data_IF_844850411344
#
_entry.id   IF_844850411344
#
_cell.length_a   1.000
_cell.length_b   1.000
_cell.length_c   1.000
_cell.angle_alpha   90.00
_cell.angle_beta   90.00
_cell.angle_gamma   90.00
#
_symmetry.space_group_name_H-M   'P 1'
#
loop_
_entity.id
_entity.type
_entity.pdbx_description
1 polymer ?
#
# COMPACT_ATOMS: atom_id res chain seq x y z
N UNK A 1 -31.59 5.15 -1.00
CA UNK A 1 -30.99 5.53 -0.02
C UNK A 1 -29.74 6.98 -0.35
N UNK A 2 -30.23 8.07 0.16
CA UNK A 2 -29.72 9.48 0.09
C UNK A 2 -28.60 9.09 0.40
N UNK A 3 -27.61 9.42 -1.08
CA UNK A 3 -25.99 9.96 -0.52
C UNK A 3 -25.75 10.92 0.49
N UNK A 4 -25.12 10.46 1.44
CA UNK A 4 -24.92 11.42 2.28
C UNK A 4 -23.87 12.56 1.74
N UNK A 5 -24.48 14.26 1.43
CA UNK A 5 -23.59 15.08 1.08
C UNK A 5 -22.59 15.31 1.66
N UNK A 6 -21.80 14.87 1.53
CA UNK A 6 -19.84 15.50 2.64
C UNK A 6 -19.55 16.60 1.80
N UNK A 7 -20.11 17.88 2.53
CA UNK A 7 -19.39 19.02 2.32
C UNK A 7 -17.86 19.08 2.02
N UNK A 8 -17.14 19.83 1.22
CA UNK A 8 -15.90 20.04 0.89
C UNK A 8 -15.72 21.19 2.08
N UNK A 9 -14.37 20.71 2.73
CA UNK A 9 -13.88 21.38 3.86
C UNK A 9 -12.28 21.70 2.92
N UNK A 10 -11.65 23.12 3.09
CA UNK A 10 -10.64 23.46 2.58
C UNK A 10 -9.66 24.18 3.78
N UNK A 11 -8.58 23.52 3.99
CA UNK A 11 -7.81 23.92 5.04
C UNK A 11 -6.51 24.25 4.50
N UNK A 12 -5.69 25.25 5.11
CA UNK A 12 -4.16 25.58 4.68
C UNK A 12 -3.18 24.19 4.95
N UNK A 13 -2.19 24.25 3.97
CA UNK A 13 -1.31 23.33 4.22
C UNK A 13 -0.23 23.44 4.81
N UNK A 14 0.40 23.09 5.92
CA UNK A 14 1.28 23.28 6.23
C UNK A 14 2.35 23.30 6.33
N UNK A 15 3.12 24.10 6.01
CA UNK A 15 4.79 24.43 5.04
C UNK A 15 4.04 25.30 4.15
N UNK A 16 2.81 25.36 3.63
CA UNK A 16 2.62 25.80 1.80
C UNK A 16 1.40 27.18 2.69
N UNK A 17 1.38 27.82 2.82
CA UNK A 17 0.37 29.41 3.20
C UNK A 17 -0.44 29.59 1.81
N UNK A 18 0.31 29.54 0.72
CA UNK A 18 -0.41 30.20 -0.62
C UNK A 18 -1.33 28.43 -1.20
N UNK A 19 -1.26 27.32 -0.36
CA UNK A 19 -2.17 26.34 -1.13
C UNK A 19 -3.12 25.67 0.06
N UNK A 20 -3.94 25.41 -0.47
CA UNK A 20 -5.26 24.69 0.55
C UNK A 20 -5.82 23.62 -0.24
N UNK A 21 -5.94 22.11 1.04
CA UNK A 21 -6.28 21.09 0.54
C UNK A 21 -7.74 21.05 0.85
N UNK A 22 -8.18 20.22 0.35
CA UNK A 22 -9.87 20.02 0.70
C UNK A 22 -9.71 18.38 1.56
N UNK A 23 -10.78 18.14 2.09
CA UNK A 23 -11.11 16.90 2.87
C UNK A 23 -11.46 16.02 1.15
N UNK A 24 -11.69 16.34 0.39
CA UNK A 24 -11.97 15.13 -0.28
C UNK A 24 -10.74 14.97 -1.35
N UNK A 25 -9.29 15.73 -1.08
CA UNK A 25 -8.56 15.40 -1.78
C UNK A 25 -7.93 16.28 -2.83
N UNK A 26 -8.70 17.46 -2.85
CA UNK A 26 -8.36 18.52 -4.28
C UNK A 26 -7.70 19.44 -3.41
N UNK A 27 -6.51 20.60 -4.45
CA UNK A 27 -5.62 21.19 -3.98
C UNK A 27 -5.97 22.06 -5.06
N UNK A 28 -5.69 23.48 -4.25
CA UNK A 28 -5.63 25.12 -4.57
C UNK A 28 -4.83 25.86 -4.31
N UNK A 29 -4.01 26.37 -5.32
CA UNK A 29 -3.37 27.37 -5.15
C UNK A 29 -4.10 28.71 -5.01
N UNK A 30 -3.79 29.94 -3.96
CA UNK A 30 -4.46 31.00 -3.64
C UNK A 30 -3.47 31.75 -4.46
N UNK A 31 -4.12 32.71 -5.10
CA UNK A 31 -3.43 34.13 -5.55
C UNK A 31 -3.50 35.08 -5.26
N UNK A 32 -2.89 35.99 -3.91
CA UNK A 32 -2.70 36.75 -3.27
C UNK A 32 -1.60 37.80 -4.61
N UNK A 33 -2.05 39.02 -5.15
CA UNK A 33 -0.97 39.93 -5.35
C UNK A 33 -1.37 41.21 -4.44
N UNK A 34 -0.18 41.73 -4.60
CA UNK A 34 -0.14 43.32 -4.40
C UNK A 34 -0.16 44.63 -5.44
N UNK A 35 -1.42 45.22 -4.76
CA UNK A 35 -1.66 45.83 -6.19
C UNK A 35 -0.30 47.40 -5.56
N UNK A 36 -0.05 47.25 -7.23
CA UNK A 36 1.60 48.23 -7.37
C UNK A 36 0.95 49.39 -6.42
N UNK A 37 -0.30 49.73 -7.23
CA UNK A 37 -0.66 51.25 -6.79
C UNK A 37 -0.93 51.55 -5.62
N UNK A 38 -1.51 51.06 -4.40
CA UNK A 38 -2.55 50.98 -3.13
C UNK A 38 -1.46 50.47 -2.37
N UNK A 39 -0.30 49.71 -2.98
CA UNK A 39 0.34 48.65 -1.32
C UNK A 39 -1.28 47.73 -1.32
N UNK A 40 -2.21 47.40 -1.58
CA UNK A 40 -3.29 46.68 -0.95
C UNK A 40 -3.11 45.08 -1.42
N UNK A 41 -3.00 44.55 -0.54
CA UNK A 41 -3.36 42.65 -0.85
C UNK A 41 -4.52 42.95 -1.43
N UNK A 42 -4.58 41.86 -2.80
CA UNK A 42 -5.59 41.71 -3.22
C UNK A 42 -6.27 40.05 -3.48
N UNK A 43 -6.74 39.67 -3.48
CA UNK A 43 -7.00 38.35 -3.34
C UNK A 43 -7.62 37.94 -4.60
N UNK A 44 -6.78 37.39 -5.48
CA UNK A 44 -6.75 36.75 -6.78
C UNK A 44 -7.59 35.30 -6.64
N UNK A 45 -8.27 35.12 -8.13
CA UNK A 45 -8.65 34.14 -8.04
C UNK A 45 -7.83 32.09 -7.19
N UNK A 46 -8.97 31.62 -6.84
CA UNK A 46 -8.21 30.10 -6.61
C UNK A 46 -7.80 29.13 -7.70
N UNK A 47 -6.91 28.79 -8.07
CA UNK A 47 -6.71 28.00 -8.98
C UNK A 47 -6.59 26.19 -8.37
N UNK A 48 -7.49 25.71 -8.82
CA UNK A 48 -7.22 23.67 -8.60
C UNK A 48 -6.21 23.58 -9.32
N UNK A 49 -5.46 22.85 -8.53
CA UNK A 49 -4.44 21.87 -8.90
C UNK A 49 -4.50 20.63 -9.57
N UNK A 50 -3.95 20.52 -10.79
CA UNK A 50 -4.51 19.29 -11.11
C UNK A 50 -3.32 18.01 -10.96
N UNK A 51 -3.36 16.91 -10.19
CA UNK A 51 -2.49 16.15 -9.83
C UNK A 51 -1.91 15.52 -11.33
N UNK A 52 -1.13 14.30 -10.98
CA UNK A 52 -0.74 13.10 -12.14
C UNK A 52 -0.72 12.00 -11.02
N UNK A 53 -1.23 10.64 -12.01
CA UNK A 53 -0.76 9.74 -11.35
C UNK A 53 0.45 8.79 -11.94
N UNK A 54 0.92 8.21 -10.58
CA UNK A 54 2.37 8.39 -10.25
C UNK A 54 2.42 6.16 -10.83
N UNK A 55 3.55 5.47 -11.25
CA UNK A 55 3.68 4.39 -11.87
C UNK A 55 3.09 3.55 -10.77
N UNK A 56 3.33 4.30 -9.17
CA UNK A 56 2.82 3.48 -8.23
C UNK A 56 1.42 3.25 -7.73
N UNK A 57 0.79 4.14 -8.41
CA UNK A 57 -1.17 4.69 -8.76
C UNK A 57 -1.73 5.86 -7.90
N UNK A 58 -0.50 6.23 -6.95
CA UNK A 58 -0.55 7.28 -6.39
C UNK A 58 -0.73 8.67 -7.18
N UNK A 59 -1.78 9.17 -6.22
CA UNK A 59 -1.72 11.21 -7.01
C UNK A 59 -0.78 11.72 -6.36
N UNK A 60 0.14 12.73 -7.02
CA UNK A 60 1.07 13.34 -7.03
C UNK A 60 0.78 14.82 -7.43
N UNK A 61 0.88 15.80 -6.91
CA UNK A 61 1.05 17.52 -7.45
C UNK A 61 2.44 18.08 -6.94
N UNK A 62 2.75 18.92 -7.83
CA UNK A 62 4.03 19.94 -7.76
C UNK A 62 3.21 21.05 -6.58
N UNK A 63 3.66 21.71 -5.65
CA UNK A 63 3.53 22.61 -5.19
C UNK A 63 4.84 23.45 -4.85
N UNK A 64 4.27 24.61 -5.32
CA UNK A 64 5.93 25.33 -4.35
C UNK A 64 7.66 24.99 -4.75
N UNK A 65 7.20 24.28 -6.14
CA UNK A 65 8.34 23.12 -7.00
C UNK A 65 8.75 22.53 -6.47
N UNK A 66 8.37 21.64 -5.65
CA UNK A 66 7.79 20.28 -4.70
C UNK A 66 7.09 19.28 -5.44
N UNK A 67 7.18 18.17 -5.51
CA UNK A 67 6.46 16.84 -5.76
C UNK A 67 6.50 16.79 -4.41
N UNK A 68 5.28 16.68 -4.10
CA UNK A 68 3.84 16.09 -2.89
C UNK A 68 3.23 14.96 -3.54
N UNK A 69 2.75 13.82 -2.75
CA UNK A 69 1.38 12.94 -2.88
C UNK A 69 0.33 13.37 -2.32
N UNK A 70 -1.03 13.49 -2.48
CA UNK A 70 -1.67 13.99 -2.13
C UNK A 70 -1.98 13.55 -0.92
N UNK A 71 -2.62 12.13 -1.21
CA UNK A 71 -2.78 11.57 0.78
C UNK A 71 -2.06 12.13 1.95
N UNK A 72 -0.80 12.32 1.59
CA UNK A 72 0.33 13.16 2.90
C UNK A 72 -0.23 14.44 2.76
N UNK A 73 -0.42 15.44 2.15
CA UNK A 73 -1.35 16.65 2.14
C UNK A 73 -2.22 16.08 3.39
N UNK A 74 -3.54 15.75 2.80
CA UNK A 74 -4.50 15.85 3.48
C UNK A 74 -4.42 15.10 4.39
N UNK A 75 -3.48 14.14 5.17
CA UNK A 75 -3.73 13.83 6.40
C UNK A 75 -2.62 14.81 7.26
N UNK A 76 -1.74 15.34 6.30
CA UNK A 76 -1.13 16.11 7.56
C UNK A 76 -1.91 17.35 8.09
N UNK A 77 -2.95 17.51 7.07
CA UNK A 77 -3.48 19.66 6.72
C UNK A 77 -4.45 18.63 7.62
N UNK A 78 -5.27 17.52 7.86
CA UNK A 78 -6.47 17.34 8.78
C UNK A 78 -6.33 16.45 9.63
N UNK A 79 -5.61 15.90 10.18
CA UNK A 79 -4.90 14.57 11.09
C UNK A 79 -3.91 15.18 11.84
N UNK A 80 -2.90 15.96 11.24
CA UNK A 80 -1.61 16.43 11.59
C UNK A 80 -0.60 14.96 11.14
N UNK A 81 0.59 15.14 11.69
CA UNK A 81 2.20 14.72 11.39
C UNK A 81 1.33 13.14 12.09
N UNK A 82 1.81 11.91 11.08
CA UNK A 82 2.05 10.56 11.23
C UNK A 82 3.06 10.77 12.91
N UNK A 83 2.45 9.63 13.51
CA UNK A 83 3.29 9.20 14.44
C UNK A 83 4.34 8.32 14.02
N UNK A 84 5.63 8.39 15.24
CA UNK A 84 6.95 7.86 14.36
C UNK A 84 6.38 6.33 13.77
N UNK A 85 7.41 5.81 12.87
CA UNK A 85 6.80 4.62 12.13
C UNK A 85 5.52 4.15 11.56
N UNK A 86 4.30 4.98 12.02
CA UNK A 86 3.24 4.83 10.84
C UNK A 86 3.27 5.09 9.35
N UNK A 87 2.14 4.40 8.72
CA UNK A 87 2.11 4.53 7.27
C UNK A 87 0.78 5.02 6.80
N UNK A 88 0.37 5.46 5.92
CA UNK A 88 -0.68 6.28 5.39
C UNK A 88 -1.40 5.02 4.56
N UNK A 89 -2.53 4.30 4.88
CA UNK A 89 -3.56 3.48 4.16
C UNK A 89 -4.50 3.98 3.71
N UNK A 90 -4.61 3.64 2.52
CA UNK A 90 -5.75 3.71 1.54
C UNK A 90 -7.04 2.66 2.24
N UNK A 91 -8.10 2.91 3.07
CA UNK A 91 -8.84 1.70 3.58
C UNK A 91 -10.29 0.94 2.31
N UNK A 92 -10.19 1.66 1.38
CA UNK A 92 -10.75 0.91 0.21
C UNK A 92 -9.43 -0.01 -1.14
N UNK A 93 -8.28 0.44 -0.68
CA UNK A 93 -7.44 -0.16 -1.42
C UNK A 93 -7.44 1.14 -3.08
N UNK A 94 -8.26 1.58 -2.84
CA UNK A 94 -8.02 2.87 -4.21
C UNK A 94 -7.04 4.08 -4.29
N UNK A 95 -5.75 3.82 -4.52
CA UNK A 95 -5.05 4.94 -4.39
C UNK A 95 -5.11 6.18 -4.81
N UNK A 96 -5.91 6.05 -5.70
CA UNK A 96 -6.66 7.52 -6.26
C UNK A 96 -7.51 7.94 -5.42
N UNK A 97 -8.52 7.38 -4.19
CA UNK A 97 -9.11 7.78 -3.69
C UNK A 97 -8.54 8.72 -2.64
N UNK A 98 -8.10 10.11 -2.05
CA UNK A 98 -7.56 10.38 -1.69
C UNK A 98 -8.33 11.38 -0.60
N UNK A 99 -9.51 10.98 -0.46
CA UNK A 99 -10.81 11.46 0.65
C UNK A 99 -10.50 11.25 2.08
N UNK A 100 -10.79 12.27 2.91
CA UNK A 100 -10.27 12.08 4.34
C UNK A 100 -10.58 10.75 5.02
N UNK A 101 -11.77 10.73 4.53
CA UNK A 101 -12.62 9.94 4.79
C UNK A 101 -12.13 8.77 4.99
N UNK A 102 -11.32 8.07 3.41
CA UNK A 102 -10.63 6.89 2.76
C UNK A 102 -9.36 6.81 3.65
N UNK A 103 -8.48 7.54 3.88
CA UNK A 103 -7.34 7.74 4.68
C UNK A 103 -6.93 7.24 6.05
N UNK A 104 -6.14 6.57 6.60
CA UNK A 104 -5.85 6.56 7.81
C UNK A 104 -4.17 6.60 7.93
N UNK A 105 -3.90 6.51 9.31
CA UNK A 105 -2.48 5.93 9.99
C UNK A 105 -2.52 4.81 10.25
N UNK A 106 -1.81 3.88 9.99
CA UNK A 106 -1.33 2.70 10.49
C UNK A 106 0.07 2.00 10.38
N UNK A 107 0.14 1.07 11.64
CA UNK A 107 1.36 0.51 11.91
C UNK A 107 1.87 -0.41 10.46
N UNK A 108 3.09 -0.59 10.08
CA UNK A 108 3.45 -1.71 8.72
C UNK A 108 2.75 -3.17 9.04
N UNK A 109 2.90 -3.27 10.62
CA UNK A 109 1.91 -4.86 10.42
C UNK A 109 0.21 -4.58 10.34
N UNK A 110 -0.26 -3.22 10.66
CA UNK A 110 -1.70 -3.46 10.19
C UNK A 110 -1.83 -3.47 8.92
N UNK A 111 -1.08 -2.73 8.06
CA UNK A 111 -0.92 -2.06 6.48
C UNK A 111 -1.02 -3.40 6.02
N UNK A 112 0.08 -4.87 6.51
CA UNK A 112 0.35 -5.84 5.89
C UNK A 112 -0.83 -6.35 6.12
N UNK A 113 -1.42 -6.71 7.12
CA UNK A 113 -2.71 -7.70 7.72
C UNK A 113 -3.85 -7.13 6.80
N UNK A 114 -4.13 -5.74 6.20
CA UNK A 114 -5.03 -4.97 5.52
C UNK A 114 -5.00 -5.66 4.09
N UNK A 115 -3.35 -5.40 3.44
CA UNK A 115 -2.94 -6.13 2.16
C UNK A 115 -3.55 -7.43 1.96
N UNK A 116 -2.88 -8.63 3.03
CA UNK A 116 -3.60 -10.00 3.07
C UNK A 116 -4.91 -10.03 3.25
N UNK A 117 -5.89 -9.52 4.19
CA UNK A 117 -6.99 -9.83 4.18
C UNK A 117 -8.01 -9.58 2.62
N UNK A 118 -7.81 -8.21 1.82
CA UNK A 118 -7.82 -7.79 0.37
C UNK A 118 -6.98 -8.67 -0.53
N UNK A 119 -6.73 -9.86 0.05
CA UNK A 119 -6.09 -10.79 -1.27
C UNK A 119 -5.20 -10.17 -2.33
N UNK A 120 -4.43 -8.84 -1.56
CA UNK A 120 -3.55 -8.42 -2.54
C UNK A 120 -1.98 -8.72 -2.13
N UNK A 121 -1.69 -9.38 -1.00
CA UNK A 121 -0.25 -10.33 -0.88
C UNK A 121 -0.75 -11.91 -0.85
N UNK A 122 -1.02 -12.63 -1.35
CA UNK A 122 -0.71 -13.58 -1.87
C UNK A 122 0.48 -14.20 -1.40
N UNK A 123 1.45 -14.47 -0.78
CA UNK A 123 2.80 -15.04 -0.74
C UNK A 123 2.12 -16.55 -1.74
N UNK A 124 2.97 -16.35 -2.82
CA UNK A 124 3.13 -17.88 -3.92
C UNK A 124 3.57 -18.91 -2.88
N UNK A 125 2.97 -19.92 -2.95
CA UNK A 125 3.00 -21.71 -2.08
C UNK A 125 3.57 -22.43 -3.01
N UNK A 126 3.83 -23.68 -2.66
CA UNK A 126 4.31 -24.78 -3.15
C UNK A 126 4.57 -24.48 -4.61
N UNK A 127 4.32 -25.11 -5.38
CA UNK A 127 5.36 -24.81 -7.01
C UNK A 127 4.65 -23.47 -7.20
N UNK A 128 3.83 -22.88 -7.13
CA UNK A 128 3.96 -21.14 -7.91
C UNK A 128 5.29 -20.27 -7.05
N UNK A 129 5.93 -20.81 -5.93
CA UNK A 129 7.27 -20.12 -5.22
C UNK A 129 8.43 -20.05 -6.12
N UNK A 130 8.94 -18.83 -6.53
CA UNK A 130 9.63 -19.15 -8.05
C UNK A 130 10.92 -19.70 -7.17
N UNK A 131 11.31 -19.94 -6.03
CA UNK A 131 12.75 -20.87 -5.95
C UNK A 131 12.18 -22.16 -5.73
N UNK A 132 10.57 -22.94 -6.22
CA UNK A 132 10.50 -24.38 -5.51
C UNK A 132 10.91 -24.74 -6.62
N UNK A 133 11.35 -26.10 -6.21
CA UNK A 133 12.13 -27.07 -6.83
C UNK A 133 11.12 -28.49 -6.80
N UNK A 134 10.37 -28.59 -6.08
CA UNK A 134 10.00 -29.09 -6.14
C UNK A 134 7.94 -28.90 -6.88
N UNK A 135 7.30 -29.44 -7.32
CA UNK A 135 5.69 -29.71 -7.95
C UNK A 135 4.93 -30.42 -6.62
N UNK A 136 3.39 -30.26 -6.54
CA UNK A 136 2.80 -30.63 -5.79
C UNK A 136 2.62 -32.67 -5.79
N UNK A 137 2.92 -32.94 -7.00
CA UNK A 137 2.97 -34.57 -7.38
C UNK A 137 3.82 -34.79 -6.60
N UNK A 138 5.06 -34.30 -7.25
CA UNK A 138 6.63 -34.64 -6.62
C UNK A 138 6.57 -35.04 -4.72
N UNK A 139 5.95 -34.03 -4.07
CA UNK A 139 5.66 -33.79 -2.66
C UNK A 139 4.40 -35.17 -2.32
N UNK A 140 3.69 -35.35 -3.14
CA UNK A 140 2.66 -36.68 -3.31
C UNK A 140 3.40 -38.07 -3.04
N UNK A 141 4.42 -38.08 -3.60
CA UNK A 141 5.31 -39.27 -4.45
C UNK A 141 6.52 -39.22 -3.28
N UNK A 142 6.97 -38.10 -2.38
CA UNK A 142 7.69 -38.01 -1.40
C UNK A 142 7.33 -38.50 0.00
N UNK A 143 5.67 -38.28 0.10
CA UNK A 143 5.34 -38.40 1.25
C UNK A 143 4.67 -39.75 0.98
N UNK A 144 4.10 -40.61 -0.39
CA UNK A 144 4.14 -42.25 -0.43
C UNK A 144 5.89 -43.00 0.06
N UNK A 145 6.54 -42.47 -0.72
CA UNK A 145 8.04 -43.12 -0.14
C UNK A 145 8.43 -42.96 1.10
N UNK A 146 7.98 -42.20 1.73
CA UNK A 146 7.95 -42.08 3.45
C UNK A 146 7.10 -43.18 4.26
N UNK A 147 6.15 -43.51 3.55
CA UNK A 147 5.09 -44.17 3.93
C UNK A 147 5.50 -45.94 3.84
N UNK A 148 6.04 -45.95 2.40
CA UNK A 148 6.69 -47.00 2.50
C UNK A 148 8.53 -47.33 3.19
N UNK A 149 8.56 -46.82 3.97
CA UNK A 149 9.73 -46.63 4.61
C UNK A 149 11.36 -46.43 3.87
N UNK A 150 10.87 -45.70 2.80
CA UNK A 150 12.48 -45.28 2.02
C UNK A 150 13.08 -44.15 2.82
N UNK A 151 14.50 -44.44 2.96
CA UNK A 151 15.43 -43.71 3.68
C UNK A 151 14.98 -42.32 2.99
N UNK A 152 14.98 -41.39 3.93
CA UNK A 152 15.46 -39.62 3.42
C UNK A 152 16.56 -39.54 2.72
N UNK A 153 17.03 -39.88 2.88
CA UNK A 153 18.77 -39.57 2.07
C UNK A 153 18.55 -40.14 0.79
N UNK A 154 17.87 -41.30 0.70
CA UNK A 154 17.44 -41.54 -0.79
C UNK A 154 16.73 -41.14 -1.70
N UNK A 155 15.19 -40.63 -1.18
CA UNK A 155 14.36 -39.89 -1.78
C UNK A 155 15.11 -38.46 -1.69
N UNK A 156 15.82 -37.65 -1.11
CA UNK A 156 16.94 -36.81 -1.10
C UNK A 156 17.28 -36.62 -2.44
N UNK A 157 18.23 -37.61 -2.74
CA UNK A 157 19.06 -38.06 -3.87
C UNK A 157 18.12 -38.16 -5.24
N UNK A 158 17.31 -38.54 -4.94
CA UNK A 158 16.06 -38.92 -6.24
C UNK A 158 15.53 -37.77 -6.84
N UNK A 159 15.23 -36.78 -5.71
CA UNK A 159 14.82 -35.43 -5.85
C UNK A 159 15.21 -34.42 -6.06
N UNK A 160 16.39 -34.42 -6.13
CA UNK A 160 17.35 -33.45 -6.30
C UNK A 160 17.42 -32.42 -5.40
N UNK A 161 16.91 -33.09 -4.18
CA UNK A 161 16.83 -31.76 -2.81
C UNK A 161 17.33 -32.11 -1.40
N UNK A 162 17.43 -31.28 -0.81
CA UNK A 162 18.44 -31.65 0.59
C UNK A 162 17.58 -32.59 1.28
N UNK A 163 18.23 -33.23 1.97
CA UNK A 163 17.51 -33.96 3.25
C UNK A 163 16.69 -33.04 3.77
N UNK A 164 17.29 -32.08 4.73
CA UNK A 164 15.97 -31.40 5.02
C UNK A 164 14.82 -30.59 4.27
N UNK A 165 15.01 -30.85 3.20
CA UNK A 165 13.36 -30.48 2.44
C UNK A 165 12.41 -32.13 2.71
N UNK A 166 12.96 -32.92 2.44
CA UNK A 166 12.51 -34.41 2.76
C UNK A 166 12.19 -34.46 4.43
N UNK A 167 12.99 -34.07 5.31
CA UNK A 167 12.42 -34.10 6.68
C UNK A 167 11.38 -32.90 7.28
N UNK A 168 11.56 -31.86 6.62
CA UNK A 168 10.40 -30.72 6.34
C UNK A 168 8.91 -31.39 6.12
N UNK A 169 8.72 -32.22 4.76
CA UNK A 169 7.74 -32.68 4.67
C UNK A 169 7.05 -33.59 5.42
N UNK A 170 8.31 -34.50 5.87
CA UNK A 170 7.90 -35.89 6.45
C UNK A 170 7.04 -35.07 8.01
N UNK A 171 7.63 -33.92 8.40
CA UNK A 171 7.02 -33.36 9.58
C UNK A 171 6.06 -32.65 9.21
N UNK A 172 5.78 -32.35 8.58
CA UNK A 172 4.60 -31.66 8.36
C UNK A 172 4.81 -30.12 7.97
N UNK A 173 5.82 -29.83 8.60
CA UNK A 173 6.02 -28.31 8.44
C UNK A 173 6.59 -27.44 7.11
N UNK A 174 6.76 -28.47 5.88
CA UNK A 174 6.35 -27.35 4.71
C UNK A 174 5.19 -28.61 4.26
N UNK A 175 5.01 -27.33 3.03
CA UNK A 175 3.93 -28.44 1.95
C UNK A 175 2.58 -28.39 2.82
N UNK A 176 1.86 -27.90 3.59
CA UNK A 176 1.18 -27.92 4.90
C UNK A 176 -0.21 -28.28 3.61
N UNK A 177 -0.24 -28.12 2.11
CA UNK A 177 -1.75 -27.92 1.78
C UNK A 177 -1.47 -29.24 0.99
N UNK A 178 -0.65 -30.16 0.21
CA UNK A 178 -0.67 -31.13 -0.26
C UNK A 178 -0.79 -31.88 1.31
N UNK A 179 -1.73 -33.20 0.47
CA UNK A 179 -2.64 -33.74 1.59
C UNK A 179 -1.69 -35.11 1.23
#
# INVERSE_FOLDING_TARGET
>A
MAKAHVSEVWAKIPGFPSYKVSNLGRIKRIVSFTCARCGQKVRGSARIIVGWQTKKGYIAVEIAGVTKFVHTLVMLTFVGRAPDGYQINHKVYDKTNNTLANLEYVTPKQNMQHAVTGGRCVKPRGSAHWKAKLTEDDVAEIKAWLEAGVPVRRIAKHKHVSPGTVYNIKNGTGWKHVK
#
